data_IF_835032605630
#
_entry.id   IF_835032605630
#
_cell.length_a   1.000
_cell.length_b   1.000
_cell.length_c   1.000
_cell.angle_alpha   90.00
_cell.angle_beta   90.00
_cell.angle_gamma   90.00
#
_symmetry.space_group_name_H-M   'P 1'
#
loop_
_entity.id
_entity.type
_entity.pdbx_description
1 polymer ?
#
# COMPACT_ATOMS: atom_id res chain seq x y z
N UNK A 1 64.53 -74.44 8.68
CA UNK A 1 64.78 -75.06 7.44
C UNK A 1 63.34 -75.53 6.81
N UNK A 2 62.78 -74.79 5.48
CA UNK A 2 62.30 -74.75 4.37
C UNK A 2 61.32 -75.95 4.59
N UNK A 3 60.34 -75.40 3.50
CA UNK A 3 58.99 -76.06 2.89
C UNK A 3 57.67 -75.17 3.44
N UNK A 4 57.10 -74.37 2.79
CA UNK A 4 56.10 -74.89 1.34
C UNK A 4 55.02 -75.73 1.96
N UNK A 5 53.92 -75.03 1.78
CA UNK A 5 52.66 -75.67 1.95
C UNK A 5 52.01 -74.62 0.65
N UNK A 6 51.24 -75.41 -0.46
CA UNK A 6 51.04 -74.69 -1.71
C UNK A 6 49.59 -75.38 -1.52
N UNK A 7 47.99 -74.49 -1.27
CA UNK A 7 46.77 -75.03 -1.36
C UNK A 7 46.15 -74.26 -2.37
N UNK A 8 46.08 -75.42 -3.18
CA UNK A 8 44.96 -75.11 -4.62
C UNK A 8 43.37 -74.68 -4.12
N UNK A 9 43.09 -73.73 -4.18
CA UNK A 9 41.40 -73.84 -3.88
C UNK A 9 40.75 -74.08 -5.05
N UNK A 10 39.73 -74.60 -4.89
CA UNK A 10 38.88 -74.58 -6.75
C UNK A 10 38.16 -73.48 -6.73
N UNK A 11 37.76 -73.12 -8.04
CA UNK A 11 37.17 -72.30 -8.52
C UNK A 11 35.38 -72.70 -8.66
N UNK A 12 34.42 -71.62 -7.54
CA UNK A 12 32.94 -71.88 -7.78
C UNK A 12 32.85 -70.97 -8.64
N UNK A 13 32.29 -70.70 -9.93
CA UNK A 13 31.59 -69.66 -10.95
C UNK A 13 29.99 -69.31 -9.64
N UNK A 14 29.60 -68.46 -9.11
CA UNK A 14 28.32 -67.73 -9.05
C UNK A 14 28.30 -66.98 -10.11
N UNK A 15 26.98 -66.83 -10.76
CA UNK A 15 26.37 -65.75 -11.89
C UNK A 15 25.77 -65.06 -10.99
N UNK A 16 26.70 -63.60 -11.04
CA UNK A 16 25.58 -62.78 -10.63
C UNK A 16 24.45 -61.69 -11.47
N UNK A 17 23.44 -62.22 -11.22
CA UNK A 17 22.27 -61.25 -11.78
C UNK A 17 22.41 -59.65 -11.56
N UNK A 18 23.27 -59.05 -12.07
CA UNK A 18 22.85 -57.48 -11.35
C UNK A 18 21.60 -56.84 -12.21
N UNK A 19 20.58 -56.54 -11.40
CA UNK A 19 19.21 -56.08 -11.86
C UNK A 19 19.59 -54.69 -12.08
N UNK A 20 19.58 -53.53 -13.05
CA UNK A 20 19.73 -52.58 -13.30
C UNK A 20 18.34 -51.54 -12.88
N UNK A 21 18.37 -51.20 -11.44
CA UNK A 21 16.87 -50.18 -11.17
C UNK A 21 16.95 -49.05 -12.31
N UNK A 22 15.56 -48.89 -12.59
CA UNK A 22 15.55 -47.96 -13.44
C UNK A 22 15.39 -46.42 -13.48
N UNK A 23 16.44 -45.48 -14.05
CA UNK A 23 16.89 -44.04 -13.59
C UNK A 23 15.42 -43.27 -13.39
N UNK A 24 14.86 -43.12 -12.71
CA UNK A 24 13.55 -41.99 -12.15
C UNK A 24 14.13 -40.89 -13.47
N UNK A 25 12.73 -40.62 -14.36
CA UNK A 25 13.44 -39.31 -15.02
C UNK A 25 12.84 -38.07 -14.59
N UNK A 26 13.50 -37.45 -13.60
CA UNK A 26 12.83 -36.20 -12.95
C UNK A 26 12.01 -35.31 -14.45
N UNK A 27 10.79 -35.13 -14.23
CA UNK A 27 10.44 -34.28 -15.44
C UNK A 27 10.89 -32.45 -15.25
N UNK A 28 10.72 -32.56 -16.47
CA UNK A 28 11.72 -30.98 -16.22
C UNK A 28 11.07 -30.14 -15.37
N UNK A 29 11.69 -29.18 -14.00
CA UNK A 29 10.94 -28.36 -13.76
C UNK A 29 10.42 -27.49 -14.72
N UNK A 30 8.72 -27.33 -14.69
CA UNK A 30 8.11 -26.35 -15.25
C UNK A 30 8.73 -24.81 -14.95
N UNK A 31 9.02 -24.21 -15.83
CA UNK A 31 9.29 -22.89 -15.91
C UNK A 31 8.21 -22.11 -15.07
N UNK A 32 8.63 -21.56 -13.97
CA UNK A 32 8.17 -20.58 -13.44
C UNK A 32 7.12 -19.64 -14.36
N UNK A 33 5.68 -19.41 -13.90
CA UNK A 33 4.69 -18.82 -15.09
C UNK A 33 5.26 -17.81 -14.96
N UNK A 34 5.42 -17.22 -16.17
CA UNK A 34 6.17 -15.73 -16.49
C UNK A 34 5.64 -14.60 -15.31
N UNK A 35 5.95 -13.58 -14.82
CA UNK A 35 5.31 -12.73 -13.94
C UNK A 35 4.64 -11.25 -14.80
N UNK A 36 3.45 -11.58 -14.31
CA UNK A 36 2.69 -10.60 -15.04
C UNK A 36 2.81 -8.85 -14.70
N UNK A 37 3.05 -8.83 -13.23
CA UNK A 37 3.31 -7.55 -12.63
C UNK A 37 4.99 -7.00 -13.17
N UNK A 38 4.36 -5.94 -13.69
CA UNK A 38 5.44 -4.84 -14.39
C UNK A 38 5.34 -3.70 -13.32
N UNK A 39 6.31 -3.65 -12.66
CA UNK A 39 6.75 -2.40 -11.74
C UNK A 39 7.83 -1.36 -12.64
N UNK A 40 8.19 -1.64 -13.60
CA UNK A 40 9.25 -0.80 -14.07
C UNK A 40 8.78 1.21 -13.90
N UNK A 41 7.55 1.23 -14.03
CA UNK A 41 7.08 2.77 -14.50
C UNK A 41 6.91 3.03 -13.20
N UNK A 42 6.63 2.27 -12.12
CA UNK A 42 6.71 2.59 -10.99
C UNK A 42 8.31 2.96 -9.87
N UNK A 43 8.81 1.71 -10.31
CA UNK A 43 10.40 2.41 -10.49
C UNK A 43 10.85 3.53 -10.43
N UNK A 44 10.46 3.68 -11.84
CA UNK A 44 10.72 5.09 -12.50
C UNK A 44 9.73 6.25 -12.37
N UNK A 45 8.85 5.82 -11.28
CA UNK A 45 8.15 7.19 -10.80
C UNK A 45 8.88 7.76 -9.50
N UNK A 46 9.16 6.47 -8.89
CA UNK A 46 9.76 6.72 -7.40
C UNK A 46 10.77 7.30 -7.01
N UNK A 47 11.03 8.32 -5.98
CA UNK A 47 11.77 9.50 -5.55
C UNK A 47 11.81 9.62 -4.13
N UNK A 48 12.38 10.17 -3.86
CA UNK A 48 13.32 10.51 -2.34
C UNK A 48 13.20 11.64 -2.22
N UNK A 49 12.83 12.45 -0.69
CA UNK A 49 12.53 14.14 -0.62
C UNK A 49 12.79 13.65 1.45
N UNK A 50 14.05 14.54 1.94
CA UNK A 50 14.18 14.88 3.07
C UNK A 50 13.26 16.47 3.15
N UNK A 51 12.14 16.14 3.62
CA UNK A 51 11.35 16.76 3.99
C UNK A 51 11.67 18.01 5.27
N UNK A 52 11.84 19.21 5.65
CA UNK A 52 11.75 20.11 6.02
C UNK A 52 10.71 19.85 7.37
N UNK A 53 11.21 20.02 8.68
CA UNK A 53 10.27 20.40 9.89
C UNK A 53 9.01 20.97 10.02
N UNK A 54 8.03 20.26 9.49
CA UNK A 54 6.92 20.81 9.51
C UNK A 54 5.97 20.34 11.04
N UNK A 55 4.89 21.01 11.15
CA UNK A 55 4.08 21.33 12.52
C UNK A 55 3.51 20.27 11.96
N UNK A 56 3.01 18.96 13.20
CA UNK A 56 1.93 18.52 12.73
C UNK A 56 2.40 17.00 12.39
N UNK A 57 3.25 17.15 11.47
CA UNK A 57 3.70 16.11 10.52
C UNK A 57 5.38 15.30 11.23
N UNK A 58 4.99 14.16 11.14
CA UNK A 58 5.88 13.50 11.68
C UNK A 58 5.75 11.96 10.52
N UNK A 59 7.02 11.11 11.10
CA UNK A 59 6.52 9.48 10.73
C UNK A 59 7.62 8.49 11.01
N UNK A 60 7.55 7.31 10.88
CA UNK A 60 8.57 6.21 11.66
C UNK A 60 9.90 6.48 11.22
N UNK A 61 10.87 6.57 12.56
CA UNK A 61 12.12 6.70 12.26
C UNK A 61 12.83 8.31 11.50
N UNK A 62 11.90 9.15 11.56
CA UNK A 62 12.32 10.30 10.00
C UNK A 62 13.48 10.77 11.12
N UNK A 63 14.05 11.02 12.32
CA UNK A 63 15.10 11.85 12.64
C UNK A 63 16.44 10.48 12.34
N UNK A 64 16.10 9.12 12.34
CA UNK A 64 17.56 8.03 11.71
C UNK A 64 17.46 8.45 10.62
N UNK A 65 15.94 8.10 10.37
CA UNK A 65 16.03 7.94 8.35
C UNK A 65 15.04 9.15 7.61
N UNK A 66 16.04 10.40 7.05
CA UNK A 66 15.70 11.56 7.34
C UNK A 66 14.88 11.17 5.27
N UNK A 67 15.42 10.54 4.50
CA UNK A 67 15.00 10.23 3.96
C UNK A 67 13.77 9.94 3.79
N UNK A 68 12.36 9.96 2.32
CA UNK A 68 11.27 9.52 2.75
C UNK A 68 11.36 9.16 1.14
N UNK A 69 10.79 7.92 1.18
CA UNK A 69 10.22 7.29 -0.44
C UNK A 69 9.04 8.04 -0.58
N UNK A 70 8.93 8.94 -1.97
CA UNK A 70 7.38 9.39 -2.36
C UNK A 70 7.65 8.77 -3.73
N UNK A 71 6.71 9.26 -4.56
CA UNK A 71 6.11 8.60 -5.80
C UNK A 71 6.13 10.03 -6.85
N UNK A 72 6.76 10.46 -8.31
CA UNK A 72 6.04 11.50 -8.76
C UNK A 72 4.69 11.33 -9.03
N UNK A 73 3.59 12.46 -9.40
CA UNK A 73 2.10 12.41 -9.57
C UNK A 73 1.99 12.06 -10.64
N UNK A 74 2.90 12.51 -11.98
CA UNK A 74 3.04 12.71 -13.47
C UNK A 74 3.91 12.52 -13.70
N UNK A 75 3.99 12.19 -15.53
CA UNK A 75 4.83 11.53 -15.96
C UNK A 75 4.71 11.96 -17.67
N UNK A 76 5.16 12.95 -18.49
CA UNK A 76 5.21 13.41 -19.81
C UNK A 76 5.62 12.13 -20.68
N UNK A 77 4.93 11.84 -21.65
CA UNK A 77 5.58 10.80 -22.55
C UNK A 77 6.69 11.69 -23.73
N UNK A 78 7.93 11.85 -23.96
CA UNK A 78 8.54 12.20 -24.68
C UNK A 78 8.15 11.80 -26.08
N UNK A 79 8.92 12.42 -27.47
CA UNK A 79 8.94 11.82 -28.77
C UNK A 79 9.35 11.03 -28.76
N UNK A 80 10.81 11.05 -28.23
CA UNK A 80 11.87 9.51 -28.26
C UNK A 80 11.08 8.22 -27.98
N UNK A 81 10.34 8.91 -27.10
CA UNK A 81 9.43 7.24 -26.14
C UNK A 81 9.98 7.58 -24.77
N UNK A 82 10.76 8.11 -24.15
CA UNK A 82 10.77 8.24 -22.79
C UNK A 82 9.62 9.17 -21.81
N UNK A 83 10.01 8.72 -20.90
CA UNK A 83 8.93 9.48 -19.52
C UNK A 83 9.94 10.84 -19.04
N UNK A 84 8.87 11.77 -18.66
CA UNK A 84 10.04 12.83 -17.74
C UNK A 84 9.02 13.36 -16.56
N UNK A 85 9.56 12.63 -15.57
CA UNK A 85 8.58 13.20 -14.34
C UNK A 85 8.08 14.71 -14.24
N UNK A 86 7.21 14.93 -14.31
CA UNK A 86 6.53 16.34 -13.98
C UNK A 86 5.16 16.25 -12.41
N UNK A 87 5.38 17.49 -12.00
CA UNK A 87 4.58 17.75 -11.28
C UNK A 87 2.60 18.07 -11.85
N UNK A 88 2.01 18.48 -10.71
CA UNK A 88 0.61 18.38 -10.78
C UNK A 88 0.66 20.37 -11.14
N UNK A 89 -0.74 20.53 -11.77
CA UNK A 89 -0.42 22.31 -11.92
C UNK A 89 0.64 22.83 -12.75
N UNK A 90 0.75 24.04 -12.61
CA UNK A 90 2.09 25.11 -13.37
C UNK A 90 3.14 25.06 -12.73
N UNK A 91 4.26 24.87 -13.23
CA UNK A 91 5.31 24.58 -12.72
C UNK A 91 6.03 25.87 -12.51
N UNK A 92 6.76 26.70 -11.21
CA UNK A 92 7.04 27.50 -11.19
C UNK A 92 8.79 27.15 -11.08
N UNK A 93 9.68 27.86 -12.12
CA UNK A 93 10.94 27.54 -12.09
C UNK A 93 12.31 28.76 -11.26
N UNK A 94 11.57 29.33 -10.55
CA UNK A 94 11.95 30.30 -9.78
C UNK A 94 12.25 29.80 -8.15
N UNK A 95 10.76 29.09 -7.88
CA UNK A 95 10.89 28.08 -6.34
C UNK A 95 10.44 27.29 -6.71
N UNK A 96 10.87 26.17 -8.11
CA UNK A 96 10.71 24.83 -8.27
C UNK A 96 9.79 23.99 -7.78
N UNK A 97 8.42 24.71 -7.69
CA UNK A 97 7.10 24.23 -7.07
C UNK A 97 5.88 24.59 -8.57
N UNK A 98 4.70 23.30 -8.30
CA UNK A 98 3.99 23.21 -8.63
C UNK A 98 2.66 23.57 -7.94
N UNK A 99 1.52 24.16 -9.03
CA UNK A 99 0.45 24.90 -8.51
C UNK A 99 -0.07 23.99 -7.54
N UNK A 100 0.06 22.41 -7.91
CA UNK A 100 -0.51 21.61 -7.06
C UNK A 100 0.48 20.56 -5.87
N UNK A 101 1.81 20.24 -6.81
CA UNK A 101 2.85 19.50 -6.03
C UNK A 101 3.64 18.61 -6.77
N UNK A 102 4.54 18.32 -6.42
CA UNK A 102 4.87 17.02 -7.45
C UNK A 102 4.98 15.50 -7.47
N UNK A 103 4.14 15.42 -5.44
CA UNK A 103 4.12 14.07 -4.56
C UNK A 103 2.35 13.94 -4.57
N UNK A 104 2.03 13.19 -4.03
CA UNK A 104 0.31 13.49 -3.83
C UNK A 104 0.10 11.70 -2.90
N UNK A 105 -0.68 12.07 -2.06
CA UNK A 105 -1.04 10.97 -0.63
C UNK A 105 -1.53 9.62 -1.50
N UNK A 106 -2.76 9.81 -2.86
CA UNK A 106 -3.19 9.13 -3.63
C UNK A 106 -2.44 8.21 -4.48
N UNK A 107 -1.56 8.10 -4.70
CA UNK A 107 0.04 7.99 -5.86
C UNK A 107 0.36 7.20 -4.74
N UNK A 108 1.46 7.78 -4.31
CA UNK A 108 1.48 7.23 -2.84
C UNK A 108 1.35 6.05 -2.14
N UNK A 109 0.15 6.22 -1.69
CA UNK A 109 -0.55 4.81 -1.27
C UNK A 109 -1.11 3.74 -1.98
N UNK A 110 -1.62 4.02 -3.38
CA UNK A 110 -1.88 2.79 -4.38
C UNK A 110 -0.55 2.16 -4.54
N UNK A 111 0.60 2.81 -4.60
CA UNK A 111 2.30 2.83 -5.09
C UNK A 111 2.34 1.18 -3.63
N UNK A 112 2.05 2.24 -2.70
CA UNK A 112 2.71 1.66 -1.49
C UNK A 112 1.83 0.19 -1.18
N UNK A 113 0.31 0.49 -2.03
CA UNK A 113 -0.13 -1.08 -1.77
C UNK A 113 0.32 -2.27 -3.09
N UNK A 114 0.66 -1.70 -4.13
CA UNK A 114 1.19 -2.73 -5.17
C UNK A 114 2.46 -3.02 -4.75
N UNK A 115 3.72 -2.57 -4.34
CA UNK A 115 4.82 -3.22 -3.72
C UNK A 115 4.61 -4.20 -2.19
N UNK A 116 3.61 -3.36 -1.85
CA UNK A 116 3.08 -4.57 -0.53
C UNK A 116 2.79 -5.97 -1.04
N UNK A 117 1.70 -5.81 -1.73
CA UNK A 117 1.40 -7.09 -2.38
C UNK A 117 2.11 -8.21 -3.10
N UNK A 118 3.23 -7.41 -4.05
CA UNK A 118 3.81 -7.88 -4.93
C UNK A 118 5.29 -8.64 -3.73
N UNK A 119 5.41 -7.76 -2.61
CA UNK A 119 6.13 -8.49 -1.68
C UNK A 119 6.17 -9.77 -1.51
N UNK A 120 4.35 -9.22 -0.58
CA UNK A 120 3.59 -10.91 0.21
C UNK A 120 3.60 -12.16 -0.52
N UNK A 121 3.40 -11.63 -2.47
CA UNK A 121 3.30 -12.87 -3.19
C UNK A 121 4.65 -13.28 -3.91
N UNK A 122 5.64 -12.59 -3.57
CA UNK A 122 7.14 -13.02 -4.20
C UNK A 122 7.61 -13.13 -3.55
N UNK A 123 8.18 -12.18 -2.06
CA UNK A 123 9.40 -12.54 -1.49
C UNK A 123 9.90 -11.43 -1.34
N UNK A 124 9.77 -10.27 -2.51
CA UNK A 124 11.02 -9.92 -3.22
C UNK A 124 11.44 -8.48 -2.05
N UNK A 125 12.44 -8.71 -1.69
CA UNK A 125 12.81 -7.39 -0.52
C UNK A 125 12.88 -6.23 -1.12
N UNK A 126 13.20 -5.84 -2.67
CA UNK A 126 12.88 -4.62 -3.18
C UNK A 126 11.72 -3.80 -3.01
N UNK A 127 10.96 -4.70 -3.10
CA UNK A 127 9.04 -4.32 -2.98
C UNK A 127 9.08 -4.44 -1.75
N UNK A 128 9.22 -4.97 -0.78
CA UNK A 128 9.20 -4.39 0.76
C UNK A 128 10.12 -3.65 1.08
N UNK A 129 10.97 -3.06 0.59
CA UNK A 129 12.07 -1.84 0.64
C UNK A 129 10.80 -0.56 0.20
N UNK A 130 10.43 -0.32 -1.00
CA UNK A 130 9.73 0.44 -1.73
C UNK A 130 8.36 0.30 -0.82
N UNK A 131 7.57 -0.58 -0.26
CA UNK A 131 6.48 -0.28 0.62
C UNK A 131 6.78 0.19 1.77
N UNK A 132 7.76 0.35 2.52
CA UNK A 132 8.36 0.25 3.84
C UNK A 132 8.74 2.45 3.58
N UNK A 133 9.26 2.32 2.33
CA UNK A 133 9.92 3.66 2.50
C UNK A 133 8.22 4.81 2.22
N UNK A 134 7.60 4.12 1.08
CA UNK A 134 6.36 4.80 0.40
C UNK A 134 5.18 4.84 1.56
N UNK A 135 5.09 4.01 2.58
CA UNK A 135 4.35 3.62 3.63
C UNK A 135 4.92 5.25 4.91
N UNK A 136 6.19 5.35 4.78
CA UNK A 136 6.91 6.44 5.47
C UNK A 136 6.82 7.77 5.15
N UNK A 137 6.72 7.73 3.75
CA UNK A 137 6.26 9.21 2.93
C UNK A 137 4.78 9.32 3.31
N UNK A 138 3.87 8.37 2.99
CA UNK A 138 2.42 8.75 3.45
C UNK A 138 1.99 8.60 5.05
N UNK A 139 2.78 8.22 5.49
CA UNK A 139 2.47 8.96 6.99
C UNK A 139 3.01 9.89 7.37
N UNK A 140 3.89 10.86 6.24
CA UNK A 140 4.51 12.18 6.62
C UNK A 140 3.59 12.84 6.53
N UNK A 141 2.61 12.71 5.41
CA UNK A 141 1.55 13.62 4.40
C UNK A 141 0.18 13.48 5.44
N UNK A 142 0.23 12.37 6.40
CA UNK A 142 -0.92 12.55 7.46
C UNK A 142 -1.03 13.44 8.50
N UNK A 143 -1.70 13.92 8.96
CA UNK A 143 -1.67 15.13 10.19
C UNK A 143 -1.96 14.41 11.63
N UNK A 144 -0.48 14.17 12.10
CA UNK A 144 -0.06 13.05 13.49
C UNK A 144 -1.41 13.89 14.79
N UNK A 145 -1.55 15.63 14.55
CA UNK A 145 -2.30 16.04 15.92
C UNK A 145 -2.79 17.03 15.72
N UNK A 146 -3.45 17.70 16.63
CA UNK A 146 -4.82 18.71 16.97
C UNK A 146 -5.95 17.98 16.16
N UNK A 147 -6.82 19.36 15.44
CA UNK A 147 -8.25 18.85 15.13
C UNK A 147 -8.25 18.08 14.28
N UNK A 148 -7.27 18.26 13.40
CA UNK A 148 -7.52 17.51 11.82
C UNK A 148 -6.65 16.41 12.32
N UNK A 149 -6.59 15.75 13.45
CA UNK A 149 -5.61 14.41 13.76
C UNK A 149 -6.00 13.40 12.68
N UNK A 150 -5.25 12.59 11.86
CA UNK A 150 -5.93 11.40 11.02
C UNK A 150 -6.36 11.60 9.54
N UNK A 151 -6.29 12.74 9.30
CA UNK A 151 -6.51 13.34 7.90
C UNK A 151 -4.64 13.97 7.11
N UNK A 152 -5.10 14.00 6.04
CA UNK A 152 -3.80 13.80 5.49
C UNK A 152 -3.87 15.12 4.32
N UNK A 153 -2.70 15.46 4.19
CA UNK A 153 -2.26 16.77 3.28
C UNK A 153 -1.81 15.56 1.50
N UNK A 154 -3.23 16.48 0.98
CA UNK A 154 -2.97 15.70 -0.32
C UNK A 154 -1.58 15.91 -1.06
N UNK A 155 -0.82 17.05 -1.15
CA UNK A 155 0.16 17.09 -2.00
C UNK A 155 1.27 17.63 -1.05
N UNK A 156 2.52 17.09 -1.59
CA UNK A 156 4.08 17.23 -1.56
C UNK A 156 4.72 18.49 -2.49
N UNK A 157 5.60 18.78 -2.33
CA UNK A 157 5.97 20.03 -3.42
C UNK A 157 7.69 18.91 -3.43
N UNK A 158 8.62 19.39 -4.37
CA UNK A 158 9.78 18.44 -4.76
C UNK A 158 10.55 18.81 -3.31
N UNK A 159 10.65 19.68 -3.14
CA UNK A 159 11.55 20.33 -1.47
C UNK A 159 10.88 19.39 -0.19
N UNK A 160 9.76 18.68 -0.17
CA UNK A 160 9.69 17.86 0.91
C UNK A 160 8.15 18.82 1.82
N UNK A 161 8.20 19.92 1.35
CA UNK A 161 7.22 21.44 2.07
C UNK A 161 6.03 20.43 1.83
N UNK A 162 4.68 20.49 2.84
CA UNK A 162 3.59 20.03 2.56
C UNK A 162 3.05 20.88 1.72
N UNK A 163 1.62 21.46 0.77
CA UNK A 163 1.27 21.76 0.52
C UNK A 163 -0.52 21.59 0.30
N UNK A 164 -1.14 22.26 1.50
CA UNK A 164 -2.59 22.09 2.02
C UNK A 164 -3.71 22.20 1.02
N UNK A 165 -3.03 23.12 0.07
CA UNK A 165 -4.09 23.90 -0.72
C UNK A 165 -3.61 24.03 -2.03
N UNK A 166 -4.33 23.69 -2.61
CA UNK A 166 -3.59 23.40 -4.52
C UNK A 166 -4.13 24.57 -5.45
N UNK A 167 -3.73 24.76 -6.11
CA UNK A 167 -4.59 25.64 -7.38
C UNK A 167 -4.38 24.65 -8.42
N UNK A 168 -5.93 24.31 -8.92
CA UNK A 168 -6.51 24.71 -8.66
C UNK A 168 -7.07 23.91 -7.35
N UNK A 169 -8.00 25.00 -6.49
CA UNK A 169 -8.69 24.15 -5.06
C UNK A 169 -9.26 22.75 -5.61
N UNK A 170 -8.72 22.18 -4.80
CA UNK A 170 -9.44 20.33 -4.51
C UNK A 170 -10.17 20.21 -3.03
N UNK A 171 -11.37 19.70 -3.13
CA UNK A 171 -12.41 19.67 -1.64
C UNK A 171 -11.80 18.66 -1.08
N UNK A 172 -11.66 18.33 0.44
CA UNK A 172 -11.69 19.60 0.77
C UNK A 172 -10.63 20.51 0.79
N UNK A 173 -10.71 21.91 0.86
CA UNK A 173 -9.53 22.57 1.51
C UNK A 173 -9.49 23.55 2.43
N UNK A 174 -8.22 23.37 3.60
CA UNK A 174 -7.11 22.33 3.35
C UNK A 174 -7.26 20.86 3.16
N UNK A 175 -6.41 20.05 2.24
CA UNK A 175 -6.66 18.83 2.09
C UNK A 175 -7.09 18.33 3.19
N UNK A 176 -6.53 18.57 4.70
CA UNK A 176 -6.29 17.62 5.54
C UNK A 176 -7.80 18.18 6.29
N UNK A 177 -8.58 18.81 6.41
CA UNK A 177 -9.58 19.61 6.66
C UNK A 177 -11.18 18.26 6.97
N UNK A 178 -11.22 17.42 6.14
CA UNK A 178 -12.40 17.20 6.48
C UNK A 178 -11.96 15.65 5.34
N UNK A 179 -12.90 14.46 5.82
CA UNK A 179 -12.72 13.35 4.90
C UNK A 179 -12.75 13.63 3.00
N UNK A 180 -11.81 12.58 2.75
CA UNK A 180 -11.57 12.94 1.60
C UNK A 180 -11.16 11.51 0.97
N UNK A 181 -11.20 11.07 -0.16
CA UNK A 181 -10.19 10.01 -1.28
C UNK A 181 -9.33 9.94 -0.71
N UNK A 182 -8.37 10.47 -0.87
CA UNK A 182 -6.97 10.35 -0.33
C UNK A 182 -6.70 9.96 1.49
N UNK A 183 -7.94 10.53 2.38
CA UNK A 183 -7.49 9.43 4.03
C UNK A 183 -8.36 8.08 3.66
N UNK A 184 -9.21 7.72 2.69
CA UNK A 184 -9.90 6.47 2.41
C UNK A 184 -8.94 5.54 2.01
N UNK A 185 -8.38 6.00 1.08
CA UNK A 185 -6.48 5.07 0.67
C UNK A 185 -5.85 5.55 1.08
N UNK A 186 -5.65 6.24 2.13
CA UNK A 186 -4.65 6.12 3.43
C UNK A 186 -4.98 4.82 4.29
N UNK A 187 -6.40 5.00 4.33
CA UNK A 187 -6.78 3.71 5.09
C UNK A 187 -6.57 2.54 4.59
N UNK A 188 -6.84 2.32 3.30
CA UNK A 188 -6.58 1.24 2.28
C UNK A 188 -4.88 0.53 2.49
N UNK A 189 -3.94 1.35 2.49
CA UNK A 189 -2.59 1.43 2.38
C UNK A 189 -2.06 0.96 3.80
N UNK A 190 -2.62 1.53 4.95
CA UNK A 190 -2.28 1.10 6.59
C UNK A 190 -3.13 0.40 6.62
N UNK A 191 -4.43 -0.52 6.79
CA UNK A 191 -4.87 -1.91 6.73
C UNK A 191 -4.48 -2.81 6.18
N UNK A 192 -4.25 -2.86 4.66
CA UNK A 192 -3.19 -3.74 4.35
C UNK A 192 -1.51 -4.09 5.12
N UNK A 193 -0.77 -2.86 5.38
CA UNK A 193 0.44 -3.00 5.23
C UNK A 193 0.31 -3.66 7.22
N UNK A 194 -0.33 -3.02 7.87
CA UNK A 194 -0.20 -3.63 9.15
C UNK A 194 -0.24 -5.33 9.68
N UNK A 195 -1.06 -5.94 8.63
CA UNK A 195 -0.75 -7.42 8.46
C UNK A 195 0.39 -8.01 8.14
N UNK A 196 0.70 -7.24 7.13
CA UNK A 196 1.64 -7.84 6.21
C UNK A 196 3.31 -7.74 6.81
N UNK A 197 3.61 -5.94 7.60
CA UNK A 197 4.34 -6.09 8.39
C UNK A 197 4.41 -6.54 10.00
N UNK A 198 3.09 -6.78 10.56
CA UNK A 198 3.51 -7.51 12.11
C UNK A 198 4.55 -8.33 12.21
N UNK A 199 4.64 -9.18 11.66
CA UNK A 199 5.81 -10.28 11.96
C UNK A 199 7.04 -10.02 11.19
N UNK A 200 7.31 -9.62 10.20
CA UNK A 200 8.37 -9.18 9.65
C UNK A 200 9.21 -7.59 10.26
N UNK A 201 8.22 -6.80 10.40
CA UNK A 201 9.04 -5.53 11.25
C UNK A 201 7.65 -5.14 12.30
N UNK A 202 7.75 -6.00 13.59
CA UNK A 202 6.80 -5.78 14.72
C UNK A 202 7.47 -4.37 15.36
N UNK A 203 8.25 -3.52 14.99
CA UNK A 203 8.20 -1.82 15.75
C UNK A 203 7.65 -1.03 14.41
N UNK A 204 7.71 -1.53 13.24
CA UNK A 204 7.01 -0.58 12.53
C UNK A 204 5.79 -0.56 12.09
N UNK A 205 5.41 -2.07 12.05
CA UNK A 205 3.73 -2.45 12.16
C UNK A 205 2.70 -1.68 13.33
N UNK A 206 3.84 -1.67 14.48
CA UNK A 206 2.55 -0.80 15.73
C UNK A 206 2.65 0.27 15.35
N UNK A 207 3.75 1.14 14.92
CA UNK A 207 3.48 2.60 14.72
C UNK A 207 2.45 2.52 13.04
N UNK A 208 2.40 1.86 12.60
CA UNK A 208 0.95 1.66 10.89
C UNK A 208 0.20 1.67 11.87
N UNK A 209 -0.18 0.82 13.01
CA UNK A 209 -1.45 1.06 13.83
C UNK A 209 -2.04 1.81 14.47
N UNK A 210 -1.42 2.65 14.84
CA UNK A 210 -1.41 3.92 15.65
C UNK A 210 -1.81 5.11 14.38
N UNK A 211 -1.19 4.93 13.51
CA UNK A 211 -1.56 5.67 11.77
C UNK A 211 -2.66 5.40 11.61
N UNK A 212 -3.13 3.87 11.51
CA UNK A 212 -4.25 3.46 10.93
C UNK A 212 -5.38 3.73 11.80
N UNK A 213 -5.04 3.93 13.39
CA UNK A 213 -6.34 3.94 14.67
C UNK A 213 -6.29 5.74 14.33
N UNK A 214 -5.60 6.54 13.75
CA UNK A 214 -5.89 7.92 13.79
C UNK A 214 -6.94 8.47 12.66
N UNK A 215 -6.50 7.27 11.28
CA UNK A 215 -7.18 7.94 9.81
C UNK A 215 -8.77 7.65 10.52
N UNK A 216 -8.66 6.51 11.08
CA UNK A 216 -10.27 5.62 11.68
C UNK A 216 -10.96 6.97 12.48
N UNK A 217 -10.24 7.53 13.89
CA UNK A 217 -10.72 8.40 14.29
C UNK A 217 -11.34 9.71 13.35
N UNK A 218 -10.79 9.80 12.32
CA UNK A 218 -11.05 11.02 11.38
C UNK A 218 -12.43 10.81 10.69
N UNK A 219 -12.54 9.51 10.16
CA UNK A 219 -13.69 8.73 9.45
C UNK A 219 -14.85 9.10 10.64
N UNK A 220 -14.64 8.81 11.55
CA UNK A 220 -15.79 8.64 12.80
C UNK A 220 -16.00 9.80 13.02
N UNK A 221 -15.05 11.10 12.89
CA UNK A 221 -15.55 12.37 13.06
C UNK A 221 -16.58 12.97 12.38
N UNK A 222 -16.15 12.52 10.89
CA UNK A 222 -16.15 13.56 10.08
C UNK A 222 -17.51 13.15 9.38
N UNK A 223 -17.51 11.78 9.20
CA UNK A 223 -18.56 11.06 8.04
C UNK A 223 -19.47 10.22 9.12
N UNK A 224 -19.08 9.19 10.08
CA UNK A 224 -20.01 8.54 10.76
C UNK A 224 -20.26 8.89 11.84
N UNK A 225 -20.56 9.91 12.57
CA UNK A 225 -21.42 11.16 13.02
C UNK A 225 -22.41 10.56 12.35
N UNK A 226 -22.81 10.61 11.06
CA UNK A 226 -23.89 10.58 10.19
C UNK A 226 -24.74 9.05 10.45
N UNK A 227 -23.96 8.48 10.55
CA UNK A 227 -24.18 6.66 10.55
C UNK A 227 -25.97 6.74 10.85
N UNK A 228 -26.73 6.30 9.75
CA UNK A 228 -28.33 6.27 9.74
C UNK A 228 -28.94 7.38 9.14
N UNK A 229 -28.23 8.40 8.90
CA UNK A 229 -28.75 9.29 8.37
C UNK A 229 -28.89 9.54 6.97
N UNK A 230 -29.55 9.74 6.13
CA UNK A 230 -29.72 9.90 4.58
C UNK A 230 -30.34 11.55 4.37
N UNK A 231 -29.96 11.47 2.62
CA UNK A 231 -29.92 12.58 2.16
C UNK A 231 -30.67 12.38 0.82
N UNK A 232 -31.30 13.40 0.20
CA UNK A 232 -31.94 13.25 -1.21
C UNK A 232 -31.35 14.03 -2.51
N UNK A 233 -30.38 12.98 -2.78
CA UNK A 233 -29.22 13.08 -4.05
C UNK A 233 -29.99 12.90 -5.29
N UNK A 234 -30.37 13.98 -6.00
CA UNK A 234 -31.66 13.43 -7.29
C UNK A 234 -32.58 12.74 -7.06
N UNK A 235 -32.76 12.35 -6.19
CA UNK A 235 -34.51 12.37 -5.99
C UNK A 235 -34.46 10.89 -5.05
N UNK A 236 -33.03 10.20 -5.36
CA UNK A 236 -32.59 9.10 -4.52
C UNK A 236 -32.34 9.39 -2.61
N UNK A 237 -32.66 8.24 -2.20
CA UNK A 237 -32.11 8.41 -0.86
C UNK A 237 -30.93 7.96 -0.52
N UNK A 238 -29.69 8.46 -0.22
CA UNK A 238 -28.55 7.96 -0.36
C UNK A 238 -27.93 8.60 1.00
N UNK A 239 -27.30 7.06 1.55
CA UNK A 239 -26.60 7.67 2.68
C UNK A 239 -25.86 8.51 3.00
N UNK A 240 -25.67 9.21 4.28
CA UNK A 240 -24.94 11.00 4.32
C UNK A 240 -23.81 10.28 5.42
N UNK A 241 -23.24 9.11 5.60
CA UNK A 241 -22.05 8.48 6.09
C UNK A 241 -20.83 8.04 4.81
N UNK A 242 -21.15 8.53 3.76
CA UNK A 242 -20.15 7.89 3.24
C UNK A 242 -18.90 8.83 2.58
N UNK A 243 -17.47 8.65 2.42
CA UNK A 243 -16.67 9.25 2.29
C UNK A 243 -16.66 9.99 0.79
N UNK A 244 -17.02 11.22 1.29
CA UNK A 244 -17.42 12.25 -0.26
C UNK A 244 -18.58 11.69 -0.88
N UNK A 245 -19.29 11.56 -0.02
CA UNK A 245 -20.93 11.28 -0.13
C UNK A 245 -20.63 9.45 -1.28
N UNK A 246 -19.89 9.02 -1.87
CA UNK A 246 -19.38 8.66 -2.39
C UNK A 246 -19.24 6.57 -1.57
N UNK A 247 -19.93 5.82 -3.00
CA UNK A 247 -19.14 4.25 -2.53
C UNK A 247 -17.83 3.63 -3.13
N UNK A 248 -17.61 4.62 -4.00
CA UNK A 248 -16.17 4.59 -4.52
C UNK A 248 -14.81 4.54 -3.20
N UNK A 249 -15.13 6.10 -3.08
CA UNK A 249 -13.97 6.55 -1.87
C UNK A 249 -14.31 5.69 -0.55
N UNK A 250 -15.50 5.55 -0.33
CA UNK A 250 -16.06 4.42 0.99
C UNK A 250 -15.63 2.72 0.51
N UNK A 251 -15.63 2.38 -0.14
CA UNK A 251 -15.10 0.98 -0.54
C UNK A 251 -13.32 1.18 -0.43
N UNK A 252 -12.46 2.06 -0.85
CA UNK A 252 -11.63 1.50 -0.51
C UNK A 252 -11.21 1.53 1.06
N UNK A 253 -11.33 2.16 1.77
CA UNK A 253 -11.50 2.49 3.13
C UNK A 253 -11.80 1.02 3.84
N UNK A 254 -13.02 0.83 3.10
CA UNK A 254 -13.28 -0.90 3.47
C UNK A 254 -12.46 -2.15 2.94
N UNK A 255 -11.72 -1.80 2.12
CA UNK A 255 -10.45 -2.88 2.09
C UNK A 255 -9.23 -3.16 2.80
N UNK A 256 -9.01 -1.78 3.08
CA UNK A 256 -8.13 -1.74 4.24
C UNK A 256 -8.55 -2.09 5.62
N UNK A 257 -9.72 -1.62 6.19
CA UNK A 257 -10.55 -2.62 7.38
C UNK A 257 -10.77 -3.38 7.69
N UNK A 258 -11.11 -4.09 6.30
CA UNK A 258 -11.57 -5.69 5.72
C UNK A 258 -10.23 -6.21 6.46
N UNK A 259 -9.07 -5.86 5.83
CA UNK A 259 -7.83 -6.49 6.13
C UNK A 259 -7.26 -6.35 7.73
N UNK A 260 -7.12 -5.21 8.25
CA UNK A 260 -7.04 -4.66 9.39
C UNK A 260 -7.85 -5.40 10.42
N UNK A 261 -9.28 -5.87 10.42
CA UNK A 261 -10.42 -6.21 10.81
C UNK A 261 -10.03 -8.23 11.17
N UNK A 262 -9.77 -8.84 9.61
CA UNK A 262 -9.13 -10.07 9.66
C UNK A 262 -7.92 -10.44 10.24
N UNK A 263 -7.16 -9.39 10.87
CA UNK A 263 -5.94 -9.48 11.25
C UNK A 263 -6.03 -10.11 12.57
N UNK A 264 -7.64 -10.23 13.22
CA UNK A 264 -7.86 -9.72 14.82
C UNK A 264 -7.28 -9.28 15.48
N UNK A 265 -6.57 -7.88 15.58
CA UNK A 265 -5.82 -7.19 16.05
C UNK A 265 -6.66 -5.84 16.10
N UNK A 266 -7.61 -5.41 15.01
CA UNK A 266 -8.53 -4.42 15.02
C UNK A 266 -8.90 -4.01 16.28
N UNK A 267 -9.05 -2.78 16.21
CA UNK A 267 -9.99 -2.03 17.75
C UNK A 267 -11.37 -2.27 17.02
N UNK A 268 -12.25 -1.80 18.65
CA UNK A 268 -13.64 -1.47 18.53
C UNK A 268 -14.08 -0.90 17.10
N UNK A 269 -13.59 0.25 16.74
CA UNK A 269 -14.14 1.60 16.50
C UNK A 269 -13.09 1.30 15.12
N UNK A 270 -12.38 0.30 14.10
CA UNK A 270 -11.96 0.68 13.31
C UNK A 270 -13.00 -1.11 12.58
N UNK A 271 -13.92 -1.80 13.77
CA UNK A 271 -14.68 -3.02 13.73
C UNK A 271 -16.24 -2.25 12.73
N UNK A 272 -16.50 -1.08 13.91
CA UNK A 272 -17.32 -0.50 13.43
C UNK A 272 -17.65 0.19 12.06
N UNK A 273 -16.14 1.36 12.46
CA UNK A 273 -15.98 1.73 10.78
C UNK A 273 -16.26 0.78 9.53
N UNK A 274 -15.59 -0.26 9.43
CA UNK A 274 -16.04 -1.41 8.32
C UNK A 274 -17.66 -1.57 8.05
N UNK A 275 -18.42 -2.16 9.22
CA UNK A 275 -19.57 -2.33 9.06
C UNK A 275 -20.67 -0.90 8.90
N UNK A 276 -20.06 0.05 9.33
CA UNK A 276 -20.75 1.20 9.08
C UNK A 276 -20.85 1.54 7.39
N UNK A 277 -19.46 1.56 7.05
CA UNK A 277 -18.72 1.77 5.35
C UNK A 277 -20.40 0.76 4.51
N UNK A 278 -19.71 -0.07 5.34
CA UNK A 278 -20.60 -1.47 4.04
C UNK A 278 -21.68 -1.85 4.33
N UNK A 279 -22.18 -0.99 5.16
CA UNK A 279 -23.62 -0.79 5.28
C UNK A 279 -24.29 0.12 4.39
N UNK A 280 -23.07 1.55 4.34
CA UNK A 280 -23.91 2.58 3.30
C UNK A 280 -23.63 2.35 1.93
N UNK A 281 -22.61 1.21 1.58
CA UNK A 281 -22.30 1.06 0.23
C UNK A 281 -23.07 0.18 -0.59
N UNK A 282 -23.99 -1.03 0.49
CA UNK A 282 -24.93 -2.06 -0.01
C UNK A 282 -26.00 -1.29 0.22
N UNK A 283 -26.56 -0.04 0.53
CA UNK A 283 -27.68 0.81 0.17
C UNK A 283 -27.72 1.58 -0.44
N UNK A 284 -26.72 1.78 -0.97
CA UNK A 284 -26.10 2.36 -2.55
C UNK A 284 -26.45 1.51 -3.52
N UNK A 285 -26.33 0.29 -3.64
CA UNK A 285 -26.95 -0.47 -4.65
C UNK A 285 -27.94 -0.14 -5.01
N UNK A 286 -28.11 -0.33 -6.18
CA UNK A 286 -29.17 0.07 -6.90
C UNK A 286 -30.35 -1.70 -6.97
N UNK A 287 -31.40 -1.93 -6.17
CA UNK A 287 -31.90 -3.21 -6.44
C UNK A 287 -31.52 -3.99 -7.78
N UNK A 288 -32.04 -5.52 -7.62
CA UNK A 288 -31.23 -5.96 -9.46
C UNK A 288 -32.26 -5.40 -10.54
N UNK A 289 -31.47 -5.20 -11.34
CA UNK A 289 -31.41 -5.07 -13.03
C UNK A 289 -32.90 -6.30 -13.24
N UNK A 290 -33.67 -6.49 -12.89
CA UNK A 290 -34.83 -7.22 -12.75
C UNK A 290 -35.87 -6.26 -13.02
N UNK A 291 -36.54 -5.09 -14.15
CA UNK A 291 -37.76 -4.84 -13.96
C UNK A 291 -38.27 -5.30 -16.07
#
# INVERSE_FOLDING_TARGET
MQRILAALAATATGAALLVAAPRATTPPADAAPARLTNLAHLDFLGDTVAPPQQARHTTYRLAAEPDLGVLWTYADRQADGSYKRIGGGSHDAGTDTYGQGAFNADDVARAAVVYLRDWRQTGAAASREHAYELLRGLTFLQTASGPNAGNVVLWMQPDGTLHPSAEPREEPDPSDSDASYWLARTVWALGEAYPAFRRDDPAFARFLKDRLDLAVGALDREVLDEFGRFENVDGRRTPAWLVVDGADASAEAVLGLASYVGSGDATPTARRALTQLSDGIARMSAGDARR
#
